data_IF_752036126128
#
_entry.id   IF_752036126128
#
_cell.length_a   1.000
_cell.length_b   1.000
_cell.length_c   1.000
_cell.angle_alpha   90.00
_cell.angle_beta   90.00
_cell.angle_gamma   90.00
#
_symmetry.space_group_name_H-M   'P 1'
#
loop_
_entity.id
_entity.type
_entity.pdbx_description
1 polymer ?
#
# COMPACT_ATOMS: atom_id res chain seq x y z
N UNK A 1 10.39 0.14 -10.38
CA UNK A 1 11.16 1.12 -9.12
C UNK A 1 11.56 2.58 -9.91
N UNK A 2 11.86 2.90 -10.69
CA UNK A 2 12.05 4.32 -11.06
C UNK A 2 11.13 4.73 -11.42
N UNK A 3 9.79 4.54 -11.83
CA UNK A 3 8.25 5.19 -12.52
C UNK A 3 7.89 5.32 -10.82
N UNK A 4 7.76 5.05 -9.91
CA UNK A 4 7.16 5.14 -8.84
C UNK A 4 7.83 5.67 -7.75
N UNK A 5 9.57 5.51 -7.94
CA UNK A 5 10.40 6.77 -7.23
C UNK A 5 10.03 7.77 -7.51
N UNK A 6 10.22 7.87 -9.43
CA UNK A 6 10.06 9.47 -10.32
C UNK A 6 8.38 10.37 -10.20
N UNK A 7 7.71 9.09 -9.50
CA UNK A 7 6.33 9.98 -9.45
C UNK A 7 6.70 10.35 -7.99
N UNK A 8 6.63 9.93 -7.09
CA UNK A 8 6.67 10.47 -5.69
C UNK A 8 7.73 11.58 -5.81
N UNK A 9 9.10 11.81 -6.13
CA UNK A 9 9.58 12.76 -6.29
C UNK A 9 8.48 14.02 -7.36
N UNK A 10 8.13 13.95 -8.53
CA UNK A 10 7.27 14.56 -9.34
C UNK A 10 6.23 15.50 -8.62
N UNK A 11 5.61 14.70 -7.89
CA UNK A 11 4.55 14.98 -7.05
C UNK A 11 4.97 15.61 -5.97
N UNK A 12 5.71 16.22 -5.80
CA UNK A 12 6.71 16.48 -4.28
C UNK A 12 6.30 15.58 -2.67
N UNK A 13 6.17 14.74 -3.07
CA UNK A 13 5.57 14.04 -1.54
C UNK A 13 6.41 14.19 -0.61
N UNK A 14 6.36 14.63 0.87
CA UNK A 14 6.40 14.50 1.83
C UNK A 14 7.32 13.63 2.35
N UNK A 15 6.90 11.85 1.99
CA UNK A 15 8.03 10.77 2.07
C UNK A 15 6.46 9.60 1.73
N UNK A 16 7.80 8.60 1.44
CA UNK A 16 6.29 7.26 1.12
C UNK A 16 7.15 6.02 1.48
N UNK A 17 6.66 5.08 1.06
CA UNK A 17 7.32 3.20 0.73
C UNK A 17 6.49 2.99 0.12
N UNK A 18 6.98 1.72 -0.70
CA UNK A 18 6.89 1.23 -2.04
C UNK A 18 6.93 -0.07 -1.61
N UNK A 19 5.66 -1.02 -1.73
CA UNK A 19 6.21 -2.60 -1.52
C UNK A 19 5.74 -3.21 -2.85
N UNK A 20 6.41 -4.06 -3.21
CA UNK A 20 5.87 -4.92 -3.92
C UNK A 20 5.66 -6.64 -3.65
N UNK A 21 4.86 -7.02 -3.85
CA UNK A 21 4.03 -8.38 -3.37
C UNK A 21 3.63 -9.29 -4.55
N UNK A 22 4.00 -10.63 -3.95
CA UNK A 22 4.04 -11.65 -5.38
C UNK A 22 2.33 -11.85 -5.00
N UNK A 23 1.51 -12.32 -5.76
CA UNK A 23 -0.18 -13.25 -6.06
C UNK A 23 -0.25 -13.55 -4.60
N UNK A 24 0.41 -14.47 -3.89
CA UNK A 24 0.00 -14.88 -2.76
C UNK A 24 -0.07 -13.44 -1.57
N UNK A 25 0.70 -12.24 -1.79
CA UNK A 25 1.49 -11.57 -0.93
C UNK A 25 2.79 -11.80 -0.14
N UNK A 26 3.19 -12.12 -0.50
CA UNK A 26 4.69 -12.13 -0.28
C UNK A 26 5.28 -11.37 -0.62
N UNK A 27 5.95 -10.33 0.48
CA UNK A 27 7.28 -9.23 -0.04
C UNK A 27 7.95 -9.40 -0.77
N UNK A 28 8.24 -9.22 -2.32
CA UNK A 28 9.63 -9.36 -3.09
C UNK A 28 10.21 -8.10 -3.05
N UNK A 29 9.46 -6.59 -2.81
CA UNK A 29 10.47 -5.81 -2.37
C UNK A 29 9.95 -4.94 -1.43
N UNK A 30 10.76 -4.02 -1.22
CA UNK A 30 10.14 -2.84 -0.06
C UNK A 30 11.51 -1.76 -0.02
N UNK A 31 11.03 -0.54 -0.67
CA UNK A 31 11.77 0.80 -0.37
C UNK A 31 10.75 1.73 0.32
N UNK A 32 11.50 2.51 1.02
CA UNK A 32 11.18 3.49 1.84
C UNK A 32 12.40 4.74 1.67
N UNK A 33 11.59 5.99 1.28
CA UNK A 33 12.05 7.39 1.17
C UNK A 33 12.46 7.64 2.15
N UNK A 34 13.51 8.27 2.36
CA UNK A 34 14.07 8.85 3.32
C UNK A 34 13.72 10.16 4.03
N UNK A 35 13.33 10.09 5.46
CA UNK A 35 12.66 11.12 5.94
C UNK A 35 11.68 10.95 5.87
N UNK A 36 11.05 9.81 5.79
CA UNK A 36 9.52 8.94 5.91
C UNK A 36 9.04 8.57 7.42
N UNK A 37 7.89 8.54 8.00
CA UNK A 37 7.35 8.04 8.88
C UNK A 37 7.93 6.84 8.77
N UNK A 38 8.04 5.98 10.37
CA UNK A 38 9.09 4.73 10.44
C UNK A 38 7.84 3.80 10.22
N UNK A 39 6.36 3.80 9.90
CA UNK A 39 5.30 3.16 9.86
C UNK A 39 4.88 2.66 8.10
N UNK A 40 5.49 3.56 7.93
CA UNK A 40 5.20 4.01 6.23
C UNK A 40 5.19 2.39 5.56
N UNK A 41 6.37 1.97 5.64
CA UNK A 41 6.90 0.49 5.22
C UNK A 41 6.05 -0.62 5.48
N UNK A 42 5.44 -1.14 6.69
CA UNK A 42 4.17 -1.58 6.70
C UNK A 42 2.90 -1.38 6.80
N UNK A 43 2.37 0.06 6.38
CA UNK A 43 1.25 0.39 5.75
C UNK A 43 1.19 0.24 4.27
N UNK A 44 2.46 0.26 3.56
CA UNK A 44 2.51 0.24 2.35
C UNK A 44 2.90 -1.56 1.82
N UNK A 45 3.14 -1.99 2.73
CA UNK A 45 3.30 -3.59 2.54
C UNK A 45 1.87 -4.50 2.93
N UNK A 46 1.49 -3.85 3.91
CA UNK A 46 -0.15 -4.34 4.11
C UNK A 46 -1.46 -3.80 2.90
N UNK A 47 -1.35 -2.66 2.20
CA UNK A 47 -1.90 -2.27 1.12
C UNK A 47 -1.38 -3.37 0.11
N UNK A 48 -0.30 -3.63 -0.22
CA UNK A 48 0.50 -4.08 -1.28
C UNK A 48 -0.34 -5.74 -1.21
N UNK A 49 -0.45 -5.81 0.28
CA UNK A 49 -0.68 -7.50 0.29
C UNK A 49 -2.47 -7.71 0.34
N UNK A 50 -3.31 -6.59 0.86
CA UNK A 50 -4.40 -6.69 0.42
C UNK A 50 -4.39 -6.62 -1.04
N UNK A 51 -4.44 -5.86 -1.44
CA UNK A 51 -4.65 -5.78 -3.20
C UNK A 51 -4.05 -7.08 -3.78
N UNK A 52 -3.14 -7.69 -3.66
CA UNK A 52 -2.94 -9.28 -4.09
C UNK A 52 -3.78 -10.23 -3.65
N UNK A 53 -4.29 -10.14 -2.22
CA UNK A 53 -4.91 -11.21 -2.07
C UNK A 53 -6.63 -11.10 -2.14
N UNK A 54 -7.10 -9.52 -2.32
CA UNK A 54 -9.12 -9.65 -2.51
C UNK A 54 -8.68 -9.11 -3.79
N UNK A 55 -7.66 -9.02 -4.95
CA UNK A 55 -7.39 -9.09 -6.49
C UNK A 55 -7.78 -7.48 -6.63
N UNK A 56 -7.96 -6.56 -5.79
CA UNK A 56 -9.04 -5.26 -5.26
C UNK A 56 -8.26 -4.58 -4.86
N UNK A 57 -8.45 -3.05 -5.72
CA UNK A 57 -7.60 -1.47 -4.20
C UNK A 57 -7.81 -1.59 -2.85
N UNK A 58 -7.42 -1.52 -2.17
CA UNK A 58 -7.26 -2.44 -1.02
C UNK A 58 -8.32 -0.74 -0.36
N UNK A 59 -8.01 0.09 -1.13
CA UNK A 59 -9.77 1.48 -1.14
C UNK A 59 -10.89 0.97 -1.40
N UNK A 60 -11.06 -0.07 -2.37
CA UNK A 60 -12.77 -0.66 -2.25
C UNK A 60 -12.76 -0.94 -0.84
N UNK A 61 -11.88 -2.06 0.35
CA UNK A 61 -12.46 -2.44 1.52
C UNK A 61 -12.68 -0.98 2.19
N UNK A 62 -12.07 -0.01 2.18
CA UNK A 62 -12.17 1.06 2.80
C UNK A 62 -13.38 1.96 2.56
N UNK A 63 -13.99 1.77 1.68
CA UNK A 63 -15.01 2.52 0.93
C UNK A 63 -16.62 1.47 1.30
N UNK A 64 -16.43 0.12 1.22
CA UNK A 64 -17.23 -0.01 1.98
C UNK A 64 -17.66 -0.28 3.49
N UNK A 65 -16.56 -0.04 4.17
CA UNK A 65 -16.72 0.36 5.49
C UNK A 65 -17.89 1.17 5.59
N UNK A 66 -16.92 2.41 5.17
CA UNK A 66 -17.28 3.54 5.24
C UNK A 66 -19.05 4.05 3.93
N UNK A 67 -19.14 3.41 3.35
CA UNK A 67 -20.51 3.10 3.01
C UNK A 67 -21.54 2.19 3.49
N UNK A 68 -21.14 1.94 4.95
CA UNK A 68 -22.30 1.20 6.16
C UNK A 68 -22.46 -0.63 6.07
N UNK A 69 -21.14 -1.23 4.97
CA UNK A 69 -21.14 -2.40 5.12
C UNK A 69 -20.48 -3.02 6.25
N UNK A 70 -21.04 -3.85 6.72
CA UNK A 70 -20.24 -4.99 8.12
C UNK A 70 -18.87 -5.05 7.55
N UNK A 71 -17.72 -4.80 7.99
CA UNK A 71 -16.30 -5.42 8.27
C UNK A 71 -16.58 -6.72 8.25
N UNK A 72 -15.63 -7.42 8.02
CA UNK A 72 -15.35 -9.01 7.60
C UNK A 72 -15.18 -9.20 8.70
N UNK A 73 -15.99 -9.50 9.49
CA UNK A 73 -16.02 -9.64 10.89
C UNK A 73 -16.53 -11.12 11.01
N UNK A 74 -16.22 -11.94 11.11
CA UNK A 74 -16.15 -13.79 10.53
C UNK A 74 -15.06 -14.30 10.70
#
# INVERSE_FOLDING_TARGET
>A
MSQAMTYAESVNAPGGAIAIVDNGGHLILLERISGTFPIASEVAYGKARTAAIFKLPSKNLEDAIVNGRTSLIT
#
